data_IF_589102228133
#
_entry.id   IF_589102228133
#
_cell.length_a   1.000
_cell.length_b   1.000
_cell.length_c   1.000
_cell.angle_alpha   90.00
_cell.angle_beta   90.00
_cell.angle_gamma   90.00
#
_symmetry.space_group_name_H-M   'P 1'
#
loop_
_entity.id
_entity.type
_entity.pdbx_description
1 polymer ?
#
# COMPACT_ATOMS: atom_id res chain seq x y z
N UNK A 1 4.66 11.03 -21.27
CA UNK A 1 4.36 11.58 -19.52
C UNK A 1 3.97 10.03 -19.03
N UNK A 2 4.25 9.93 -17.85
CA UNK A 2 3.83 8.75 -16.80
C UNK A 2 2.58 8.07 -16.93
N UNK A 3 1.33 9.30 -16.55
CA UNK A 3 -0.15 8.65 -16.77
C UNK A 3 -0.69 10.16 -17.51
N UNK A 4 -1.79 9.61 -18.28
CA UNK A 4 -3.34 10.38 -17.96
C UNK A 4 -3.56 11.11 -16.70
N UNK A 5 -4.00 12.12 -16.20
CA UNK A 5 -4.35 12.33 -15.11
C UNK A 5 -5.80 13.35 -15.80
N UNK A 6 -6.75 12.65 -14.15
CA UNK A 6 -8.20 13.02 -14.60
C UNK A 6 -8.00 13.93 -12.92
N UNK A 7 -8.53 14.80 -12.61
CA UNK A 7 -8.60 15.89 -11.43
C UNK A 7 -9.64 16.07 -11.51
N UNK A 8 -10.54 15.21 -9.63
CA UNK A 8 -11.71 15.41 -9.23
C UNK A 8 -11.92 16.70 -8.51
N UNK A 9 -13.02 17.72 -8.77
CA UNK A 9 -13.48 18.96 -8.17
C UNK A 9 -13.77 19.82 -9.24
N UNK A 10 -14.43 20.68 -8.62
CA UNK A 10 -14.97 21.57 -10.02
C UNK A 10 -14.49 22.13 -10.79
N UNK A 11 -14.47 22.75 -12.18
CA UNK A 11 -13.84 22.90 -12.79
C UNK A 11 -13.17 24.54 -12.91
N UNK A 12 -13.75 25.39 -12.82
CA UNK A 12 -13.78 26.52 -12.28
C UNK A 12 -12.57 26.82 -11.65
N UNK A 13 -12.65 26.53 -10.03
CA UNK A 13 -12.19 26.42 -9.37
C UNK A 13 -10.49 25.68 -9.45
N UNK A 14 -10.79 24.62 -9.82
CA UNK A 14 -9.53 23.88 -10.56
C UNK A 14 -8.52 24.97 -12.12
N UNK A 15 -9.37 25.23 -12.49
CA UNK A 15 -8.61 26.28 -13.63
C UNK A 15 -8.12 27.71 -12.84
N UNK A 16 -8.65 27.65 -12.48
CA UNK A 16 -8.45 29.43 -11.80
C UNK A 16 -7.44 29.19 -10.46
N UNK A 17 -7.49 27.96 -10.20
CA UNK A 17 -6.52 27.84 -8.93
C UNK A 17 -4.80 27.68 -9.95
N UNK A 18 -4.83 26.93 -10.82
CA UNK A 18 -3.95 26.40 -12.12
C UNK A 18 -3.35 27.93 -12.63
N UNK A 19 -4.39 28.81 -13.23
CA UNK A 19 -3.85 30.22 -13.51
C UNK A 19 -2.75 31.05 -12.40
N UNK A 20 -3.37 30.66 -11.21
CA UNK A 20 -2.69 32.16 -9.65
C UNK A 20 -1.60 30.84 -9.27
N UNK A 21 -0.88 29.56 -9.62
CA UNK A 21 0.23 29.36 -9.53
C UNK A 21 0.73 29.10 -10.55
N UNK A 22 0.77 29.53 -11.92
CA UNK A 22 1.34 29.45 -13.31
C UNK A 22 1.50 27.81 -13.17
N UNK A 23 0.28 27.02 -13.32
CA UNK A 23 0.60 25.83 -13.89
C UNK A 23 -0.41 25.59 -14.83
N UNK A 24 0.21 24.92 -15.94
CA UNK A 24 -0.63 24.48 -16.90
C UNK A 24 -1.26 23.10 -16.88
N UNK A 25 -2.69 23.29 -16.44
CA UNK A 25 -3.33 21.69 -16.35
C UNK A 25 -4.02 21.17 -17.78
N UNK A 26 -3.81 21.86 -18.54
CA UNK A 26 -4.53 21.70 -20.30
C UNK A 26 -4.35 20.53 -20.81
N UNK A 27 -3.54 19.62 -20.27
CA UNK A 27 -3.73 18.57 -20.59
C UNK A 27 -4.45 17.36 -19.45
N UNK A 28 -4.56 18.06 -18.59
CA UNK A 28 -6.00 17.09 -17.59
C UNK A 28 -7.01 17.06 -18.07
N UNK A 29 -7.78 15.95 -17.67
CA UNK A 29 -9.53 15.65 -17.54
C UNK A 29 -9.88 16.81 -16.26
N UNK A 30 -10.70 17.25 -16.26
CA UNK A 30 -11.22 17.84 -14.70
C UNK A 30 -13.19 17.31 -14.79
N UNK A 31 -13.42 16.87 -13.78
CA UNK A 31 -14.62 16.00 -13.97
C UNK A 31 -14.96 16.45 -12.11
N UNK A 32 -15.92 17.33 -12.33
CA UNK A 32 -16.65 17.46 -10.82
C UNK A 32 -17.59 16.01 -10.07
N UNK A 33 -17.48 15.82 -9.19
CA UNK A 33 -18.21 14.75 -8.65
C UNK A 33 -19.72 14.85 -8.62
N UNK A 34 -19.64 16.29 -8.31
CA UNK A 34 -20.96 16.86 -7.76
C UNK A 34 -22.53 16.85 -8.84
N UNK A 35 -21.72 17.36 -9.96
CA UNK A 35 -22.56 18.03 -11.22
C UNK A 35 -21.86 16.63 -12.29
N UNK A 36 -20.95 15.61 -12.39
CA UNK A 36 -20.64 14.75 -13.27
C UNK A 36 -21.92 14.09 -13.91
N UNK A 37 -22.27 13.25 -14.75
CA UNK A 37 -23.35 12.66 -15.35
C UNK A 37 -23.14 11.14 -15.12
N UNK A 38 -22.06 10.67 -14.57
CA UNK A 38 -21.39 9.41 -14.04
C UNK A 38 -22.30 9.40 -12.62
N UNK A 39 -22.67 10.76 -11.94
CA UNK A 39 -22.85 10.34 -10.57
C UNK A 39 -23.88 9.41 -10.36
N UNK A 40 -25.33 9.71 -11.07
CA UNK A 40 -26.50 8.79 -11.25
C UNK A 40 -26.06 7.03 -10.92
N UNK A 41 -24.93 6.91 -12.10
CA UNK A 41 -25.09 5.36 -12.60
C UNK A 41 -24.10 4.92 -11.15
N UNK A 42 -23.32 5.64 -11.13
CA UNK A 42 -22.11 5.11 -9.53
C UNK A 42 -23.01 5.42 -7.99
N UNK A 43 -24.10 5.67 -8.23
CA UNK A 43 -24.83 5.66 -7.02
C UNK A 43 -25.73 4.35 -7.02
N UNK A 44 -26.05 4.74 -8.47
CA UNK A 44 -27.20 3.08 -8.49
C UNK A 44 -25.71 2.02 -8.62
N UNK A 45 -24.82 1.88 -9.28
CA UNK A 45 -23.69 0.69 -8.85
C UNK A 45 -23.33 0.72 -6.96
N UNK A 46 -22.89 1.63 -6.41
CA UNK A 46 -22.67 1.05 -5.19
C UNK A 46 -23.74 0.89 -4.14
N UNK A 47 -24.62 1.34 -4.71
CA UNK A 47 -25.86 1.07 -3.74
C UNK A 47 -26.21 -0.53 -3.99
N UNK A 48 -25.74 -1.25 -5.07
CA UNK A 48 -25.83 -2.55 -5.51
C UNK A 48 -24.60 -3.28 -4.67
N UNK A 49 -23.60 -2.70 -5.11
CA UNK A 49 -22.58 -3.03 -4.14
C UNK A 49 -22.49 -3.14 -2.59
N UNK A 50 -23.27 -2.46 -2.23
CA UNK A 50 -23.22 -2.19 -0.51
C UNK A 50 -24.99 -2.32 0.09
N UNK A 51 -25.75 -3.15 -1.13
CA UNK A 51 -26.95 -3.63 -0.69
C UNK A 51 -26.76 -4.45 0.63
N UNK A 52 -26.07 -4.96 0.78
CA UNK A 52 -25.55 -6.04 2.02
C UNK A 52 -25.79 -5.59 3.09
N UNK A 53 -25.16 -4.33 3.16
CA UNK A 53 -24.74 -3.27 4.51
C UNK A 53 -26.22 -2.35 4.48
N UNK A 54 -27.08 -2.55 3.96
CA UNK A 54 -28.49 -1.53 4.21
C UNK A 54 -28.38 0.07 3.75
N UNK A 55 -27.05 0.18 3.00
CA UNK A 55 -26.79 1.41 1.98
C UNK A 55 -28.42 1.89 1.29
N UNK A 56 -28.88 2.73 1.35
CA UNK A 56 -29.92 3.39 0.66
C UNK A 56 -29.19 3.98 -0.85
N UNK A 57 -30.45 4.21 -1.90
CA UNK A 57 -29.89 5.28 -3.03
C UNK A 57 -29.59 6.51 -2.74
N UNK A 58 -30.04 6.94 -2.10
CA UNK A 58 -30.27 8.26 -1.73
C UNK A 58 -28.88 8.35 -0.36
N UNK A 59 -28.49 7.50 0.38
CA UNK A 59 -27.07 7.33 1.03
C UNK A 59 -25.94 7.22 0.02
N UNK A 60 -26.28 6.57 -0.75
CA UNK A 60 -25.02 5.97 -2.49
C UNK A 60 -24.97 7.49 -3.23
N UNK A 61 -25.77 8.15 -3.42
CA UNK A 61 -25.67 9.22 -4.18
C UNK A 61 -25.06 10.18 -3.56
N UNK A 62 -25.49 10.77 -2.14
CA UNK A 62 -24.93 11.75 -1.47
C UNK A 62 -23.16 10.85 -1.44
N UNK A 63 -22.62 9.91 -0.97
CA UNK A 63 -21.36 9.08 -0.90
C UNK A 63 -20.87 9.19 -1.85
N UNK A 64 -21.07 9.06 -3.49
CA UNK A 64 -20.14 9.38 -4.38
C UNK A 64 -20.23 10.82 -5.09
N UNK A 65 -20.85 11.60 -4.26
CA UNK A 65 -20.41 12.55 -4.98
C UNK A 65 -18.85 13.63 -4.45
N UNK A 66 -18.76 12.98 -2.86
CA UNK A 66 -17.72 12.65 -2.64
C UNK A 66 -16.32 12.38 -3.37
N UNK A 67 -15.28 13.32 -3.47
CA UNK A 67 -14.11 12.70 -4.58
C UNK A 67 -13.59 11.57 -4.54
N UNK A 68 -13.05 10.79 -3.27
CA UNK A 68 -12.59 9.77 -3.08
C UNK A 68 -13.28 8.77 -3.65
N UNK A 69 -14.59 8.60 -3.13
CA UNK A 69 -15.95 7.46 -3.59
C UNK A 69 -16.03 7.78 -5.16
N UNK A 70 -15.84 8.59 -5.69
CA UNK A 70 -16.08 9.05 -7.17
C UNK A 70 -14.80 8.40 -7.72
N UNK A 71 -13.75 9.05 -7.17
CA UNK A 71 -12.52 8.28 -8.32
C UNK A 71 -12.34 6.87 -8.20
N UNK A 72 -12.35 6.26 -6.66
CA UNK A 72 -12.62 5.04 -6.70
C UNK A 72 -13.26 3.94 -7.19
N UNK A 73 -15.02 4.79 -7.69
CA UNK A 73 -15.91 4.09 -8.89
C UNK A 73 -15.25 4.02 -10.23
N UNK A 74 -14.29 5.48 -10.49
CA UNK A 74 -14.28 5.32 -11.60
C UNK A 74 -12.94 4.22 -11.86
N UNK A 75 -11.73 3.97 -11.12
CA UNK A 75 -11.41 2.70 -10.71
C UNK A 75 -12.33 1.54 -10.91
N UNK A 76 -12.98 1.32 -10.57
CA UNK A 76 -14.18 0.64 -10.49
C UNK A 76 -14.50 -0.10 -11.43
N UNK A 77 -15.22 0.74 -12.56
CA UNK A 77 -15.37 0.71 -13.94
C UNK A 77 -14.71 0.80 -14.89
N UNK A 78 -13.37 1.16 -14.59
CA UNK A 78 -12.33 0.74 -15.38
C UNK A 78 -12.03 2.34 -16.36
N UNK A 79 -12.87 3.30 -16.09
CA UNK A 79 -12.46 4.78 -16.63
C UNK A 79 -11.22 5.26 -16.20
N UNK A 80 -10.60 4.32 -15.20
CA UNK A 80 -8.97 5.32 -14.51
C UNK A 80 -8.44 3.72 -13.87
N UNK A 81 -7.34 4.06 -13.94
CA UNK A 81 -6.57 2.54 -13.87
C UNK A 81 -5.94 2.48 -12.39
N UNK A 82 -6.03 3.30 -11.91
CA UNK A 82 -5.61 3.92 -10.52
C UNK A 82 -5.93 4.70 -9.90
N UNK A 83 -6.26 5.22 -8.51
CA UNK A 83 -6.65 6.30 -7.87
C UNK A 83 -5.80 6.74 -7.09
N UNK A 84 -5.36 8.07 -6.57
CA UNK A 84 -4.09 8.66 -5.90
C UNK A 84 -5.06 9.71 -5.46
N UNK A 85 -5.38 9.74 -3.50
CA UNK A 85 -6.05 10.49 -2.84
C UNK A 85 -5.27 10.71 -1.17
N UNK A 86 -5.90 11.55 -0.56
CA UNK A 86 -5.29 11.93 0.89
C UNK A 86 -4.46 13.11 1.42
N UNK A 87 -4.31 14.44 0.24
CA UNK A 87 -3.13 15.13 0.61
C UNK A 87 -4.25 16.38 1.66
N UNK A 88 -5.77 16.00 1.66
CA UNK A 88 -6.89 17.09 2.59
C UNK A 88 -7.68 16.11 3.43
N UNK A 89 -7.50 14.62 3.14
CA UNK A 89 -8.14 13.50 4.44
C UNK A 89 -7.61 12.92 5.05
N UNK A 90 -8.03 12.01 5.70
CA UNK A 90 -7.26 11.05 6.70
C UNK A 90 -7.51 9.81 5.69
N UNK A 91 -6.25 8.93 6.33
CA UNK A 91 -6.01 7.42 5.57
C UNK A 91 -7.39 7.28 5.43
N UNK A 92 -8.06 6.55 6.29
CA UNK A 92 -9.24 5.98 6.61
C UNK A 92 -10.20 6.26 5.78
N UNK A 93 -10.62 8.01 5.14
CA UNK A 93 -11.50 7.97 4.16
C UNK A 93 -10.49 8.01 3.07
N UNK A 94 -9.40 7.56 2.43
CA UNK A 94 -9.30 7.20 1.29
C UNK A 94 -9.50 5.60 1.07
N UNK A 95 -9.48 4.95 2.42
CA UNK A 95 -9.04 3.53 2.07
C UNK A 95 -10.35 2.65 2.30
N UNK A 96 -11.19 3.37 2.95
CA UNK A 96 -12.53 2.94 3.00
C UNK A 96 -13.63 2.59 1.33
N UNK A 97 -13.64 3.75 0.82
CA UNK A 97 -14.03 3.13 -0.28
C UNK A 97 -13.36 2.35 -1.56
N UNK A 98 -12.33 1.81 -1.25
CA UNK A 98 -11.83 1.41 -1.87
C UNK A 98 -12.04 -0.09 -1.40
N UNK A 99 -12.19 -0.07 -0.35
CA UNK A 99 -12.33 -1.41 0.37
C UNK A 99 -13.54 -1.65 0.42
N UNK A 100 -14.62 -0.89 0.64
CA UNK A 100 -16.24 -1.13 -0.26
C UNK A 100 -16.23 -1.35 -1.53
N UNK A 101 -15.86 -0.99 -2.42
CA UNK A 101 -15.68 -1.10 -4.20
C UNK A 101 -14.34 -2.38 -5.14
N UNK A 102 -13.36 -1.50 -4.76
CA UNK A 102 -12.13 -2.63 -5.45
C UNK A 102 -11.69 -3.73 -4.50
N UNK A 103 -11.94 -3.71 -3.36
CA UNK A 103 -11.82 -4.94 -2.68
C UNK A 103 -10.71 -5.49 -2.78
N UNK A 104 -10.49 -6.94 -1.91
CA UNK A 104 -9.37 -7.17 -2.32
C UNK A 104 -8.70 -8.14 -3.36
N UNK A 105 -7.67 -8.27 -3.88
CA UNK A 105 -7.25 -9.62 -4.90
C UNK A 105 -7.74 -10.73 -5.11
N UNK A 106 -7.95 -11.47 -5.76
CA UNK A 106 -8.25 -12.66 -5.69
C UNK A 106 -6.88 -13.62 -4.89
N UNK A 107 -7.06 -14.56 -3.12
CA UNK A 107 -6.57 -15.12 -2.55
C UNK A 107 -5.56 -14.35 -1.69
N UNK A 108 -6.18 -13.06 -1.85
CA UNK A 108 -5.89 -11.72 -0.81
C UNK A 108 -6.72 -11.63 0.51
N UNK A 109 -6.20 -12.38 1.85
CA UNK A 109 -7.60 -11.56 2.50
C UNK A 109 -7.47 -10.46 3.54
N UNK A 110 -6.07 -9.59 3.05
CA UNK A 110 -6.20 -8.36 3.83
C UNK A 110 -5.80 -7.59 2.70
N UNK A 111 -5.64 -5.76 2.86
CA UNK A 111 -5.34 -5.07 2.02
C UNK A 111 -4.31 -4.33 3.27
N UNK A 112 -2.61 -4.01 2.78
CA UNK A 112 -1.65 -3.43 3.34
C UNK A 112 -1.05 -2.79 2.69
N UNK A 113 0.23 -2.14 3.59
CA UNK A 113 0.74 -1.61 2.91
C UNK A 113 2.23 -1.69 2.78
N UNK A 114 3.27 -1.10 1.99
CA UNK A 114 4.32 -0.95 1.92
C UNK A 114 5.25 0.53 2.30
N UNK A 115 6.36 0.67 2.80
CA UNK A 115 7.06 2.05 2.12
C UNK A 115 8.61 1.35 1.56
N UNK A 116 8.34 1.89 0.48
CA UNK A 116 9.74 1.47 -0.16
C UNK A 116 10.76 2.56 0.54
N UNK A 117 12.03 1.84 1.78
CA UNK A 117 13.35 2.99 2.46
C UNK A 117 13.84 2.89 0.92
N UNK A 118 14.67 4.12 0.42
CA UNK A 118 15.53 4.59 -0.32
C UNK A 118 16.42 5.07 0.86
N UNK A 119 17.77 3.64 0.85
CA UNK A 119 19.50 3.99 1.48
C UNK A 119 19.98 4.56 0.83
N UNK A 120 21.36 4.57 1.41
CA UNK A 120 22.30 5.29 0.14
C UNK A 120 22.81 4.07 -0.64
N UNK A 121 22.71 3.27 -0.37
CA UNK A 121 23.28 2.17 -1.18
C UNK A 121 22.16 0.88 -1.89
N UNK A 122 20.84 1.24 -1.31
CA UNK A 122 20.06 0.14 -1.49
C UNK A 122 18.77 0.34 -1.19
N UNK A 123 17.46 -0.03 -1.77
CA UNK A 123 15.84 0.00 -1.79
C UNK A 123 16.00 -1.34 -0.96
N UNK A 124 14.97 -1.27 0.56
CA UNK A 124 14.33 -2.02 1.30
C UNK A 124 12.74 -1.58 1.16
N UNK A 125 11.99 -3.19 1.21
CA UNK A 125 10.35 -2.58 1.19
C UNK A 125 10.36 -3.39 2.75
N UNK A 126 9.42 -2.45 3.53
CA UNK A 126 9.19 -2.18 5.15
C UNK A 126 7.29 -2.81 4.66
N UNK A 127 7.36 -3.99 5.15
CA UNK A 127 5.34 -4.24 5.25
C UNK A 127 4.86 -4.51 6.53
N UNK A 128 3.98 -4.24 7.15
CA UNK A 128 3.24 -4.09 6.99
C UNK A 128 3.60 -2.58 7.86
N UNK A 129 3.16 -1.11 7.65
CA UNK A 129 3.72 -0.07 8.35
C UNK A 129 2.65 1.07 8.72
N UNK A 130 1.14 0.75 8.32
CA UNK A 130 0.59 1.67 8.02
C UNK A 130 -1.34 1.37 8.16
N UNK A 131 -1.85 0.08 8.56
CA UNK A 131 -2.66 -0.30 7.97
C UNK A 131 -2.99 -1.21 9.10
N UNK A 132 -2.78 -2.47 9.08
CA UNK A 132 -3.23 -3.47 9.88
C UNK A 132 -2.27 -3.67 11.28
N UNK A 133 -3.07 -3.27 12.35
CA UNK A 133 -2.66 -2.67 13.84
C UNK A 133 -1.87 -4.24 14.18
N UNK A 134 -2.86 -5.06 13.95
CA UNK A 134 -2.03 -6.88 14.57
C UNK A 134 -2.86 -7.96 13.87
N UNK A 135 -1.67 -8.02 12.41
CA UNK A 135 -2.38 -9.27 11.54
C UNK A 135 -2.42 -10.45 12.47
N UNK A 136 -3.35 -11.08 11.82
CA UNK A 136 -3.15 -12.91 12.33
C UNK A 136 -1.88 -13.35 11.50
N UNK A 137 -1.49 -14.69 11.58
CA UNK A 137 -0.91 -15.33 10.94
C UNK A 137 -1.23 -15.65 9.66
N UNK A 138 -2.45 -15.77 9.36
CA UNK A 138 -2.65 -16.15 8.20
C UNK A 138 -2.65 -14.73 7.37
N UNK A 139 -3.13 -13.13 8.10
CA UNK A 139 -2.53 -11.79 7.18
C UNK A 139 -1.23 -11.76 7.31
N UNK A 140 -0.40 -11.85 7.84
CA UNK A 140 0.62 -12.05 7.89
C UNK A 140 1.45 -12.34 6.95
N UNK A 141 0.96 -13.86 6.51
CA UNK A 141 1.79 -14.52 5.32
C UNK A 141 1.10 -13.68 4.34
N UNK A 142 -0.46 -13.34 4.16
CA UNK A 142 -0.68 -12.17 2.90
C UNK A 142 -0.10 -11.18 3.08
N UNK A 143 0.77 -10.30 3.62
CA UNK A 143 1.32 -9.44 3.69
C UNK A 143 2.61 -9.53 2.75
N UNK A 144 3.25 -10.32 3.26
CA UNK A 144 4.45 -11.02 3.15
C UNK A 144 4.47 -11.38 1.39
N UNK A 145 3.30 -11.61 1.25
CA UNK A 145 3.32 -12.65 -0.13
C UNK A 145 3.24 -10.94 -0.91
N UNK A 146 2.25 -10.57 -0.52
CA UNK A 146 2.07 -9.05 -1.40
C UNK A 146 3.05 -8.17 -1.03
N UNK A 147 3.94 -8.04 -0.16
CA UNK A 147 4.95 -7.10 -0.18
C UNK A 147 6.19 -8.00 -1.19
N UNK A 148 6.58 -8.71 -1.29
CA UNK A 148 7.51 -9.52 -2.26
C UNK A 148 6.87 -8.96 -3.79
N UNK A 149 5.11 -9.30 -3.81
CA UNK A 149 5.07 -9.06 -5.42
C UNK A 149 5.44 -7.31 -5.55
N UNK A 150 5.10 -6.17 -4.76
CA UNK A 150 5.33 -5.27 -4.80
C UNK A 150 6.81 -5.03 -5.03
N UNK A 151 7.61 -5.70 -4.30
CA UNK A 151 8.50 -5.10 -4.26
C UNK A 151 9.56 -5.84 -5.67
N UNK A 152 9.10 -6.87 -6.21
CA UNK A 152 9.64 -7.05 -8.06
C UNK A 152 8.58 -6.56 -9.14
N UNK A 153 7.47 -5.98 -8.46
CA UNK A 153 6.89 -4.72 -9.62
C UNK A 153 7.95 -3.63 -9.85
N UNK A 154 8.95 -3.33 -8.34
CA UNK A 154 9.56 -1.80 -8.54
C UNK A 154 10.86 -2.62 -8.19
N UNK A 155 11.38 -3.28 -9.31
CA UNK A 155 12.98 -3.94 -9.43
C UNK A 155 13.56 -4.50 -8.77
N UNK A 156 12.87 -4.61 -7.38
CA UNK A 156 13.85 -4.93 -6.13
C UNK A 156 13.51 -6.84 -5.83
N UNK A 157 14.54 -7.47 -6.18
CA UNK A 157 14.20 -9.11 -5.70
C UNK A 157 14.26 -9.24 -4.59
N UNK A 158 12.96 -9.74 -4.39
CA UNK A 158 12.20 -10.10 -3.06
C UNK A 158 12.93 -11.29 -2.11
N UNK A 159 13.26 -11.03 -1.22
CA UNK A 159 14.30 -12.33 -0.19
C UNK A 159 13.67 -11.21 1.16
N UNK A 160 12.36 -12.10 1.75
CA UNK A 160 11.69 -11.96 2.86
C UNK A 160 11.62 -11.97 3.57
N UNK A 161 12.16 -11.49 5.17
CA UNK A 161 12.57 -12.03 6.20
C UNK A 161 11.29 -11.46 7.10
N UNK A 162 11.08 -12.62 7.85
CA UNK A 162 9.42 -12.47 8.77
C UNK A 162 10.00 -11.72 10.07
N UNK A 163 10.21 -10.77 10.66
CA UNK A 163 10.89 -10.40 11.80
C UNK A 163 10.13 -10.34 13.12
N UNK A 164 10.70 -10.21 13.78
CA UNK A 164 10.23 -10.87 15.45
C UNK A 164 11.54 -10.51 16.69
N UNK A 165 11.38 -10.44 17.91
CA UNK A 165 12.42 -10.46 18.73
C UNK A 165 13.48 -11.47 18.57
N UNK A 166 13.19 -12.71 18.24
CA UNK A 166 13.33 -13.86 18.19
C UNK A 166 14.14 -14.04 16.79
N UNK A 167 15.43 -15.02 16.72
CA UNK A 167 15.71 -15.29 15.15
C UNK A 167 15.51 -17.02 15.66
N UNK A 168 15.18 -17.77 14.71
CA UNK A 168 14.95 -19.32 14.87
C UNK A 168 14.52 -19.60 15.96
N UNK A 169 15.07 -20.82 16.83
CA UNK A 169 14.49 -20.76 17.85
C UNK A 169 15.15 -20.22 19.70
N UNK A 170 15.96 -18.75 19.64
CA UNK A 170 16.41 -18.29 20.29
C UNK A 170 15.60 -17.46 21.78
N UNK A 171 14.21 -17.47 20.99
CA UNK A 171 12.99 -17.28 22.04
C UNK A 171 11.84 -17.75 21.82
N UNK A 172 10.92 -17.42 22.52
CA UNK A 172 9.85 -17.82 22.41
C UNK A 172 8.60 -16.89 23.09
N UNK A 173 7.11 -17.50 22.85
CA UNK A 173 6.03 -16.33 22.90
C UNK A 173 5.24 -16.26 22.27
N UNK A 174 3.76 -16.47 22.14
CA UNK A 174 2.75 -16.35 21.41
C UNK A 174 3.44 -14.78 19.93
N UNK A 175 4.01 -13.68 20.29
CA UNK A 175 4.60 -12.91 18.60
C UNK A 175 5.26 -13.96 18.01
N UNK A 176 6.56 -14.71 18.78
CA UNK A 176 7.25 -15.74 18.19
C UNK A 176 6.68 -16.73 17.20
N UNK A 177 5.94 -17.43 17.53
CA UNK A 177 4.90 -18.25 17.21
C UNK A 177 3.77 -18.11 16.35
N UNK A 178 3.31 -16.51 16.37
CA UNK A 178 2.68 -16.34 15.16
C UNK A 178 3.61 -15.78 14.29
N UNK A 179 4.77 -15.26 14.41
CA UNK A 179 5.85 -15.17 12.84
C UNK A 179 6.40 -16.45 12.25
N UNK A 180 6.40 -17.70 13.51
CA UNK A 180 6.37 -19.21 12.60
C UNK A 180 5.65 -19.41 11.83
N UNK A 181 3.87 -19.73 12.20
CA UNK A 181 3.22 -20.05 11.65
C UNK A 181 2.85 -18.96 10.15
N UNK A 182 3.43 -17.73 10.05
CA UNK A 182 2.96 -16.35 9.41
C UNK A 182 3.96 -17.25 8.30
N UNK A 183 5.32 -17.80 8.23
CA UNK A 183 6.78 -18.50 7.85
C UNK A 183 5.87 -19.34 7.13
N UNK A 184 5.71 -20.21 7.59
CA UNK A 184 5.19 -21.43 7.04
C UNK A 184 4.18 -21.34 6.29
N UNK A 185 3.37 -21.02 6.80
CA UNK A 185 2.38 -20.39 5.62
C UNK A 185 2.32 -19.71 4.26
N UNK A 186 4.01 -18.33 4.20
CA UNK A 186 4.60 -17.74 3.29
C UNK A 186 5.44 -19.77 2.39
N UNK A 187 5.63 -20.56 3.13
CA UNK A 187 6.14 -21.26 2.29
C UNK A 187 5.21 -22.34 1.56
N UNK A 188 4.29 -22.48 1.95
CA UNK A 188 3.16 -23.09 1.07
C UNK A 188 2.78 -21.84 0.62
N UNK A 189 2.24 -20.80 0.32
CA UNK A 189 1.10 -19.65 -0.27
C UNK A 189 2.25 -19.96 -1.67
N UNK A 190 3.44 -19.28 -1.33
CA UNK A 190 4.41 -19.19 -2.48
C UNK A 190 5.95 -20.09 -2.13
N UNK A 191 6.23 -21.81 -2.32
CA UNK A 191 7.37 -22.13 -2.25
C UNK A 191 8.28 -21.64 -2.53
N UNK A 192 8.70 -21.07 -4.06
CA UNK A 192 9.24 -20.57 -4.76
C UNK A 192 10.41 -19.16 -3.84
N UNK A 193 9.61 -18.47 -3.17
CA UNK A 193 9.82 -17.50 -2.79
C UNK A 193 10.68 -17.73 -1.58
N UNK A 194 11.94 -16.93 -1.54
CA UNK A 194 12.77 -16.66 -0.72
C UNK A 194 12.15 -16.37 0.78
N UNK A 195 12.01 -17.14 1.88
CA UNK A 195 11.63 -16.40 3.08
C UNK A 195 12.30 -17.02 4.16
N UNK A 196 13.04 -16.42 5.45
CA UNK A 196 13.18 -16.50 6.25
C UNK A 196 12.45 -16.02 7.83
N UNK A 197 12.36 -16.25 8.69
CA UNK A 197 11.11 -16.23 9.96
C UNK A 197 11.32 -17.67 10.88
N UNK A 198 10.97 -16.69 12.43
CA UNK A 198 11.44 -15.62 12.99
C UNK A 198 12.83 -15.09 12.28
N UNK A 199 13.12 -13.95 12.58
CA UNK A 199 14.54 -13.26 12.41
C UNK A 199 14.53 -12.40 12.85
N UNK A 200 15.23 -11.94 13.66
CA UNK A 200 15.78 -9.97 13.98
C UNK A 200 16.00 -9.30 13.05
N UNK A 201 15.97 -8.20 13.56
CA UNK A 201 16.25 -7.44 12.17
C UNK A 201 17.79 -7.28 11.74
N UNK A 202 18.43 -7.04 12.30
CA UNK A 202 19.96 -7.26 12.38
C UNK A 202 20.31 -8.62 11.75
N UNK A 203 20.28 -9.41 11.96
CA UNK A 203 20.20 -10.75 11.43
C UNK A 203 19.91 -10.61 9.74
N UNK A 204 18.73 -9.75 9.67
CA UNK A 204 18.00 -9.85 8.76
C UNK A 204 18.75 -8.83 7.34
N UNK A 205 19.72 -7.81 8.07
CA UNK A 205 20.57 -6.94 6.95
C UNK A 205 21.48 -7.16 7.15
N UNK A 206 22.01 -7.68 8.21
CA UNK A 206 23.90 -7.86 8.17
C UNK A 206 24.28 -8.93 8.04
N UNK A 207 25.14 -9.04 6.71
CA UNK A 207 25.41 -10.51 6.36
C UNK A 207 26.64 -11.11 7.85
N UNK A 208 27.22 -9.75 8.92
CA UNK A 208 28.15 -10.92 9.43
C UNK A 208 27.33 -11.27 10.89
N UNK A 209 26.30 -10.52 11.20
CA UNK A 209 25.33 -10.89 11.93
C UNK A 209 24.57 -12.69 11.53
N UNK A 210 23.96 -12.96 10.04
CA UNK A 210 23.72 -13.85 9.73
C UNK A 210 24.65 -15.04 9.97
N UNK A 211 26.07 -14.86 9.21
CA UNK A 211 26.96 -15.63 9.48
C UNK A 211 26.69 -16.32 10.71
N UNK A 212 26.98 -15.96 11.84
CA UNK A 212 26.36 -16.00 13.57
C UNK A 212 25.57 -17.24 13.39
N UNK A 213 24.02 -16.49 13.23
CA UNK A 213 23.06 -16.72 13.72
C UNK A 213 22.24 -17.83 12.44
N UNK A 214 22.37 -17.70 11.31
CA UNK A 214 21.35 -18.45 9.98
C UNK A 214 22.25 -18.68 9.17
N UNK A 215 23.85 -19.21 9.23
CA UNK A 215 24.41 -18.89 8.22
C UNK A 215 24.18 -20.07 6.98
N UNK A 216 22.94 -20.70 6.59
CA UNK A 216 22.47 -21.70 6.09
C UNK A 216 21.34 -21.18 5.06
N UNK A 217 21.05 -19.52 5.47
CA UNK A 217 19.97 -18.91 5.59
C UNK A 217 20.26 -18.29 3.62
N UNK A 218 18.97 -18.55 2.92
CA UNK A 218 18.89 -17.72 1.68
C UNK A 218 18.42 -16.33 1.83
N UNK A 219 18.19 -16.00 2.84
CA UNK A 219 17.70 -14.69 3.45
C UNK A 219 18.36 -14.04 4.25
N UNK A 220 18.98 -14.36 5.35
CA UNK A 220 19.70 -13.72 6.58
C UNK A 220 20.82 -13.38 6.02
N UNK A 221 20.85 -11.66 6.26
CA UNK A 221 22.22 -10.62 5.49
C UNK A 221 21.71 -10.05 4.39
N UNK A 222 20.83 -11.07 3.63
CA UNK A 222 20.53 -9.80 2.72
C UNK A 222 19.17 -9.90 2.17
N UNK A 223 18.17 -9.85 3.39
CA UNK A 223 16.76 -9.57 3.41
C UNK A 223 16.78 -7.80 2.29
N UNK A 224 15.61 -7.90 1.53
CA UNK A 224 15.08 -6.81 0.90
C UNK A 224 13.64 -6.43 1.10
N UNK A 225 12.88 -7.58 1.61
CA UNK A 225 11.50 -7.16 2.08
C UNK A 225 11.18 -7.79 4.04
N UNK A 226 10.83 -6.37 4.17
CA UNK A 226 11.09 -7.26 5.66
C UNK A 226 9.84 -6.63 6.14
N UNK A 227 9.00 -7.38 6.77
CA UNK A 227 7.52 -7.98 7.23
C UNK A 227 7.58 -7.68 8.90
N UNK A 228 7.06 -6.59 9.36
CA UNK A 228 6.55 -6.35 10.76
C UNK A 228 5.61 -7.24 11.40
N UNK A 229 5.77 -7.78 12.43
CA UNK A 229 4.74 -8.72 13.25
C UNK A 229 3.55 -8.01 13.38
N UNK A 230 3.42 -6.58 13.50
CA UNK A 230 2.51 -5.59 14.19
C UNK A 230 2.90 -4.11 13.59
N UNK A 231 1.82 -3.65 13.54
CA UNK A 231 2.07 -1.94 13.10
C UNK A 231 2.71 -1.23 13.96
N UNK A 232 2.62 -1.67 15.38
CA UNK A 232 3.85 -0.80 16.43
C UNK A 232 4.98 -0.61 15.84
N UNK A 233 5.57 -1.75 15.78
CA UNK A 233 6.93 -2.64 15.58
C UNK A 233 7.40 -2.13 14.02
N UNK A 234 6.14 -1.61 13.05
CA UNK A 234 6.43 -1.36 11.53
C UNK A 234 6.99 0.00 11.79
N UNK A 235 5.63 0.67 12.18
CA UNK A 235 5.26 2.69 11.89
C UNK A 235 6.65 3.25 12.77
N UNK A 236 7.05 2.93 14.25
CA UNK A 236 8.07 3.09 15.13
C UNK A 236 9.59 2.91 13.84
N UNK A 237 9.76 1.68 13.08
CA UNK A 237 11.03 1.46 12.73
C UNK A 237 11.25 1.92 11.16
N UNK A 238 9.99 2.33 10.43
CA UNK A 238 10.26 2.73 9.38
C UNK A 238 10.70 4.19 9.74
N UNK A 239 9.96 4.94 10.85
CA UNK A 239 10.23 6.38 10.76
C UNK A 239 11.70 6.20 11.29
N UNK A 240 12.16 5.51 12.28
CA UNK A 240 13.02 5.60 13.21
C UNK A 240 14.50 5.31 12.05
N UNK A 241 13.93 4.53 10.87
CA UNK A 241 15.40 4.43 10.03
C UNK A 241 15.29 5.59 9.14
N UNK A 242 14.44 6.05 8.59
CA UNK A 242 14.00 7.51 8.09
C UNK A 242 14.82 8.08 8.40
N UNK A 243 14.68 8.65 9.80
CA UNK A 243 15.36 10.14 10.55
C UNK A 243 16.82 9.57 10.80
N UNK A 244 17.60 8.19 11.44
CA UNK A 244 18.21 7.92 11.90
C UNK A 244 19.73 7.78 10.55
N UNK A 245 18.96 7.34 9.50
CA UNK A 245 19.88 6.97 8.41
C UNK A 245 19.90 7.78 7.23
N UNK A 246 19.03 8.68 7.30
CA UNK A 246 18.69 10.08 6.33
C UNK A 246 17.98 9.57 5.18
N UNK A 247 16.96 7.99 5.40
CA UNK A 247 16.34 7.37 4.31
C UNK A 247 15.66 8.15 3.70
N UNK A 248 15.26 7.81 2.09
CA UNK A 248 14.07 8.75 1.45
C UNK A 248 12.75 7.16 1.99
N UNK A 249 11.90 7.66 2.51
CA UNK A 249 10.56 6.59 2.60
C UNK A 249 9.72 7.47 1.76
N UNK A 250 9.68 6.45 0.62
CA UNK A 250 8.35 6.47 -0.18
C UNK A 250 7.11 5.28 0.32
N UNK A 251 5.71 6.56 0.63
CA UNK A 251 4.93 5.15 0.98
C UNK A 251 4.00 6.32 1.84
N UNK A 252 2.54 5.35 2.19
CA UNK A 252 2.59 4.00 2.55
C UNK A 252 1.66 3.93 0.96
N UNK A 253 2.41 2.87 0.12
CA UNK A 253 1.98 1.90 -1.11
C UNK A 253 1.23 1.35 -0.59
N UNK A 254 -0.22 1.05 -0.77
CA UNK A 254 -1.22 0.11 -0.48
C UNK A 254 -0.65 -1.10 -1.78
N UNK A 255 -0.88 -1.88 -0.91
CA UNK A 255 -1.17 -3.56 -1.58
C UNK A 255 -2.49 -3.90 -1.15
N UNK A 256 -2.57 -5.62 -2.02
CA UNK A 256 -3.73 -6.73 -2.04
C UNK A 256 -5.19 -6.00 -2.14
N UNK A 257 -4.96 -4.72 -2.66
CA UNK A 257 -5.96 -4.45 -3.66
C UNK A 257 -6.25 -5.13 -5.04
N UNK A 258 -7.60 -5.06 -5.80
CA UNK A 258 -7.78 -5.95 -7.07
C UNK A 258 -7.32 -4.21 -8.07
N UNK A 259 -7.58 -3.26 -7.57
CA UNK A 259 -7.10 -2.19 -8.19
C UNK A 259 -6.09 -1.12 -7.52
N UNK A 260 -5.35 -0.41 -8.16
CA UNK A 260 -4.56 0.49 -7.12
C UNK A 260 -4.85 1.63 -6.65
N UNK A 261 -5.09 1.81 -5.39
CA UNK A 261 -5.25 2.95 -5.23
C UNK A 261 -4.21 3.68 -4.04
N UNK A 262 -3.54 4.88 -3.67
CA UNK A 262 -2.95 4.84 -2.86
C UNK A 262 -2.91 6.28 -2.32
N UNK A 263 -2.63 6.33 -1.12
CA UNK A 263 -2.92 7.18 -0.03
C UNK A 263 -1.67 8.09 -0.31
N UNK A 264 -1.96 9.56 0.21
CA UNK A 264 -0.72 10.44 0.61
C UNK A 264 -0.96 10.86 2.00
N UNK A 265 -0.26 11.73 2.43
CA UNK A 265 -0.40 12.27 4.04
C UNK A 265 -0.46 13.98 3.67
N UNK A 266 -1.62 14.03 4.31
CA UNK A 266 -1.86 15.60 4.58
C UNK A 266 -0.83 16.74 4.57
N UNK A 267 0.76 16.07 5.21
CA UNK A 267 1.81 16.77 4.83
C UNK A 267 2.36 16.50 3.48
N UNK A 268 1.88 15.75 2.17
CA UNK A 268 2.79 15.62 1.13
C UNK A 268 3.08 16.49 0.64
N UNK A 269 4.09 16.71 -0.13
CA UNK A 269 4.81 17.51 -0.47
C UNK A 269 4.81 17.15 -2.32
N UNK A 270 4.72 18.46 -3.23
CA UNK A 270 4.77 17.86 -4.72
C UNK A 270 5.51 16.83 -5.27
N UNK A 271 6.43 16.44 -5.02
CA UNK A 271 7.63 15.60 -4.88
C UNK A 271 6.61 13.68 -4.59
N UNK A 272 6.10 13.79 -3.34
CA UNK A 272 5.37 13.03 -2.89
C UNK A 272 4.35 12.30 -3.60
N UNK A 273 3.43 13.87 -4.22
CA UNK A 273 2.30 13.15 -4.90
C UNK A 273 2.96 12.81 -6.40
N UNK A 274 3.96 13.54 -7.14
CA UNK A 274 4.25 12.54 -8.34
C UNK A 274 5.23 11.26 -8.07
N UNK A 275 5.72 11.31 -6.93
CA UNK A 275 6.26 9.60 -6.70
C UNK A 275 4.95 8.67 -6.46
N UNK A 276 4.00 8.99 -6.08
CA UNK A 276 2.73 8.32 -5.42
C UNK A 276 1.95 8.08 -7.14
N UNK A 277 1.88 9.15 -7.71
CA UNK A 277 1.14 8.76 -9.56
C UNK A 277 2.24 7.50 -10.08
N UNK A 278 3.84 8.26 -10.03
CA UNK A 278 4.59 6.93 -10.92
C UNK A 278 4.57 5.58 -10.42
N UNK A 279 3.81 5.41 -9.21
CA UNK A 279 3.68 4.14 -8.18
C UNK A 279 2.04 3.33 -8.74
N UNK A 280 1.52 4.41 -9.09
CA UNK A 280 -0.05 3.65 -9.01
C UNK A 280 0.17 3.29 -10.20
N UNK A 281 0.89 4.26 -11.19
CA UNK A 281 0.95 4.18 -12.49
C UNK A 281 1.40 2.34 -13.01
N UNK A 282 2.81 2.35 -12.25
CA UNK A 282 3.79 1.32 -12.18
C UNK A 282 2.63 0.13 -11.75
N UNK A 283 1.92 0.08 -11.10
CA UNK A 283 1.05 -1.41 -9.99
C UNK A 283 -0.05 -1.41 -11.65
N UNK A 284 -0.77 -0.04 -11.83
CA UNK A 284 -1.73 -0.47 -12.70
C UNK A 284 -1.08 -0.96 -14.08
N UNK A 285 0.10 -0.86 -14.63
CA UNK A 285 0.58 -1.07 -15.66
C UNK A 285 1.61 -3.34 -15.65
N UNK A 286 1.48 -3.55 -14.49
CA UNK A 286 2.00 -4.78 -13.94
C UNK A 286 0.69 -6.33 -13.76
N UNK A 287 -0.42 -5.63 -14.49
CA UNK A 287 -1.17 -7.00 -14.38
C UNK A 287 -1.65 -7.31 -15.93
#
# INVERSE_FOLDING_TARGET
GMARLTLLGDEETVRERARQLGVDVSAATVVDPATSPLRDRFAAEYAALRAHKGVTPEQAHDRVADPSYFGTMMVHDGLADGMVSGCVTTTAHTIRPALEVVRTAPGVSVVSSVFLMCLADRVLVYGDCAVNPDPTAEQLADIAVSSARTAAQFGVEPRVAMLSYSTGQSGSGADVEKVREATRRVREKAPDLPVEGPVQYDAAVDPTVARTKLSDSPVAGRATVLVFPDLNTGNNTYKAVQRSASAVAIGPVLQGLNKPVNDLSRGALVRDIVNTIAITAVQAGAR
#
